data_IF_814443312953
#
_entry.id   IF_814443312953
#
_cell.length_a   1.000
_cell.length_b   1.000
_cell.length_c   1.000
_cell.angle_alpha   90.00
_cell.angle_beta   90.00
_cell.angle_gamma   90.00
#
_symmetry.space_group_name_H-M   'P 1'
#
loop_
_entity.id
_entity.type
_entity.pdbx_description
1 polymer ?
#
# COMPACT_ATOMS: atom_id res chain seq x y z
N UNK A 1 -20.01 -34.99 -22.43
CA UNK A 1 -19.69 -35.02 -22.65
C UNK A 1 -19.26 -33.70 -22.86
N UNK A 2 -19.03 -33.25 -22.95
CA UNK A 2 -18.63 -32.40 -23.16
C UNK A 2 -18.72 -31.13 -23.62
N UNK A 3 -18.22 -30.84 -23.44
CA UNK A 3 -18.86 -29.99 -23.20
C UNK A 3 -17.83 -28.77 -23.50
N UNK A 4 -17.81 -28.73 -23.75
CA UNK A 4 -15.99 -27.95 -23.90
C UNK A 4 -16.54 -27.00 -24.82
N UNK A 5 -17.30 -26.84 -24.86
CA UNK A 5 -17.51 -25.88 -25.78
C UNK A 5 -17.39 -24.70 -25.05
N UNK A 6 -16.46 -24.01 -24.68
CA UNK A 6 -16.50 -22.44 -25.05
C UNK A 6 -15.45 -22.39 -23.17
N UNK A 7 -15.66 -21.46 -23.06
CA UNK A 7 -14.68 -20.90 -21.94
C UNK A 7 -14.91 -21.47 -20.45
N UNK A 8 -14.24 -21.42 -19.59
CA UNK A 8 -14.00 -22.28 -18.46
C UNK A 8 -15.60 -21.25 -17.97
N UNK A 9 -15.83 -21.63 -16.66
CA UNK A 9 -16.44 -20.64 -15.84
C UNK A 9 -15.68 -19.62 -14.93
N UNK A 10 -14.46 -19.87 -14.83
CA UNK A 10 -13.14 -19.10 -14.42
C UNK A 10 -12.81 -18.34 -15.15
N UNK A 11 -12.51 -18.35 -16.50
CA UNK A 11 -12.29 -17.63 -17.19
C UNK A 11 -13.25 -16.40 -17.84
N UNK A 12 -14.69 -16.59 -17.64
CA UNK A 12 -15.54 -15.70 -17.98
C UNK A 12 -15.41 -14.89 -16.89
N UNK A 13 -15.50 -15.83 -15.63
CA UNK A 13 -15.19 -14.49 -14.01
C UNK A 13 -14.28 -13.66 -14.41
N UNK A 14 -13.10 -14.32 -14.94
CA UNK A 14 -12.25 -13.44 -14.90
C UNK A 14 -12.11 -12.04 -15.66
N UNK A 15 -13.24 -12.15 -17.08
CA UNK A 15 -13.07 -11.40 -18.30
C UNK A 15 -13.93 -10.42 -17.55
N UNK A 16 -15.18 -11.01 -16.84
CA UNK A 16 -15.86 -9.88 -16.30
C UNK A 16 -15.86 -9.24 -15.05
N UNK A 17 -14.52 -9.63 -14.40
CA UNK A 17 -14.25 -9.09 -13.85
C UNK A 17 -12.98 -7.54 -14.18
N UNK A 18 -12.83 -7.98 -14.78
CA UNK A 18 -11.41 -7.28 -15.70
C UNK A 18 -12.17 -6.05 -15.98
N UNK A 19 -13.01 -6.19 -17.23
CA UNK A 19 -14.33 -5.16 -17.34
C UNK A 19 -14.77 -4.57 -16.07
N UNK A 20 -15.22 -5.42 -15.32
CA UNK A 20 -16.26 -4.11 -14.28
C UNK A 20 -14.64 -3.54 -13.56
N UNK A 21 -13.52 -3.70 -13.34
CA UNK A 21 -12.21 -3.15 -12.83
C UNK A 21 -12.32 -1.79 -14.01
N UNK A 22 -12.37 -2.14 -14.83
CA UNK A 22 -12.03 -0.97 -16.29
C UNK A 22 -12.75 -0.02 -16.12
N UNK A 23 -13.86 -0.55 -15.79
CA UNK A 23 -15.67 0.76 -16.12
C UNK A 23 -15.30 1.38 -14.44
N UNK A 24 -15.16 0.75 -13.33
CA UNK A 24 -15.35 1.29 -11.98
C UNK A 24 -14.34 1.90 -11.91
N UNK A 25 -12.79 1.99 -11.82
CA UNK A 25 -11.95 2.64 -11.59
C UNK A 25 -11.34 3.89 -12.54
N UNK A 26 -11.40 4.62 -11.85
CA UNK A 26 -11.18 5.97 -12.83
C UNK A 26 -9.94 6.07 -13.08
N UNK A 27 -9.14 6.36 -14.55
CA UNK A 27 -7.45 6.64 -14.49
C UNK A 27 -7.05 7.15 -13.86
N UNK A 28 -6.50 6.87 -12.52
CA UNK A 28 -5.58 7.51 -11.80
C UNK A 28 -4.17 7.67 -12.19
N UNK A 29 -3.74 8.83 -12.63
CA UNK A 29 -2.32 9.02 -13.15
C UNK A 29 -1.58 8.16 -12.32
N UNK A 30 -0.72 8.04 -12.82
CA UNK A 30 0.39 6.72 -12.62
C UNK A 30 1.25 7.61 -11.11
N UNK A 31 1.36 8.87 -11.35
CA UNK A 31 2.01 9.77 -10.08
C UNK A 31 1.05 9.58 -8.57
N UNK A 32 -0.17 9.56 -9.05
CA UNK A 32 -0.79 9.45 -7.67
C UNK A 32 -0.78 8.16 -7.05
N UNK A 33 -0.77 6.92 -8.44
CA UNK A 33 -0.88 5.92 -7.21
C UNK A 33 0.62 5.68 -6.80
N UNK A 34 1.55 5.87 -7.37
CA UNK A 34 2.83 5.88 -6.84
C UNK A 34 2.94 6.72 -5.10
N UNK A 35 2.00 7.68 -5.19
CA UNK A 35 2.55 8.74 -3.75
C UNK A 35 1.21 7.65 -2.88
N UNK A 36 0.40 7.51 -3.25
CA UNK A 36 -0.86 6.59 -2.37
C UNK A 36 -0.18 5.63 -2.00
N UNK A 37 0.76 4.64 -2.84
CA UNK A 37 1.58 3.43 -2.41
C UNK A 37 2.35 4.32 -1.46
N UNK A 38 3.31 5.15 -1.59
CA UNK A 38 4.56 5.45 -0.60
C UNK A 38 3.68 6.17 0.59
N UNK A 39 2.41 6.88 0.65
CA UNK A 39 2.00 6.87 2.23
C UNK A 39 1.77 5.47 2.49
N UNK A 40 0.90 5.06 2.05
CA UNK A 40 0.66 3.39 2.66
C UNK A 40 1.80 2.42 3.68
N UNK A 41 2.75 2.72 2.37
CA UNK A 41 4.00 2.16 2.88
C UNK A 41 4.64 2.92 4.24
N UNK A 42 4.52 4.00 4.50
CA UNK A 42 4.96 4.49 4.99
C UNK A 42 4.19 4.44 6.44
N UNK A 43 2.97 4.55 6.63
CA UNK A 43 2.29 4.09 7.43
C UNK A 43 2.71 2.62 8.22
N UNK A 44 2.43 1.78 7.31
CA UNK A 44 2.96 0.42 7.78
C UNK A 44 4.04 0.47 8.56
N UNK A 45 5.26 1.04 7.71
CA UNK A 45 6.73 1.39 8.88
C UNK A 45 6.85 1.93 9.92
N UNK A 46 5.68 3.30 9.99
CA UNK A 46 5.36 3.62 11.27
C UNK A 46 4.81 2.83 11.97
N UNK A 47 4.00 1.85 12.00
CA UNK A 47 2.97 1.11 13.06
C UNK A 47 4.22 0.11 13.27
N UNK A 48 4.70 -0.42 12.33
CA UNK A 48 6.30 -1.17 12.93
C UNK A 48 7.10 -0.66 14.22
N UNK A 49 7.40 0.70 13.45
CA UNK A 49 8.44 1.24 14.42
C UNK A 49 7.51 1.15 15.84
N UNK A 50 6.64 2.02 15.97
CA UNK A 50 5.70 2.15 17.09
C UNK A 50 5.43 0.90 17.91
N UNK A 51 5.58 -0.08 17.22
CA UNK A 51 5.27 -1.32 18.07
C UNK A 51 6.14 -1.70 18.63
N UNK A 52 7.45 -1.39 17.88
CA UNK A 52 9.03 -1.85 18.44
C UNK A 52 8.95 -1.25 19.65
N UNK A 53 8.73 0.21 19.65
CA UNK A 53 9.28 1.18 19.99
C UNK A 53 8.20 1.27 21.59
N UNK A 54 7.33 0.46 21.71
CA UNK A 54 6.57 -0.13 22.90
C UNK A 54 6.89 -0.87 23.42
N UNK A 55 7.96 -1.67 22.67
CA UNK A 55 8.38 -3.60 23.14
C UNK A 55 9.53 -2.72 23.76
N UNK A 56 10.46 -1.53 23.17
CA UNK A 56 11.90 -2.17 23.23
C UNK A 56 12.28 -1.03 25.06
N UNK A 57 13.12 -1.54 25.29
CA UNK A 57 13.36 -1.06 26.66
C UNK A 57 14.56 -0.95 26.55
N UNK A 58 16.00 -0.97 25.78
CA UNK A 58 17.52 -0.61 26.14
C UNK A 58 17.20 1.04 25.77
N UNK A 59 17.79 1.95 26.57
CA UNK A 59 17.73 3.34 25.57
C UNK A 59 18.36 3.86 24.71
N UNK A 60 19.21 3.47 23.88
CA UNK A 60 20.03 3.40 22.98
C UNK A 60 18.77 2.80 21.65
N UNK A 61 18.27 1.80 21.61
CA UNK A 61 17.28 1.17 20.64
C UNK A 61 16.22 2.32 20.67
N UNK A 62 15.53 2.21 21.93
CA UNK A 62 14.48 3.82 22.22
C UNK A 62 15.00 4.68 21.22
N UNK A 63 15.65 4.80 21.38
CA UNK A 63 16.29 6.48 21.26
C UNK A 63 16.32 6.12 19.21
N UNK A 64 17.13 5.05 18.79
CA UNK A 64 16.95 4.60 17.24
C UNK A 64 15.77 4.69 16.44
N UNK A 65 14.82 4.15 17.47
CA UNK A 65 13.69 4.06 17.27
C UNK A 65 12.89 5.24 16.78
N UNK A 66 12.66 6.25 17.77
CA UNK A 66 12.62 7.33 17.72
C UNK A 66 12.83 8.46 16.56
N UNK A 67 14.43 8.30 16.41
CA UNK A 67 14.41 8.91 14.79
C UNK A 67 14.22 8.27 13.83
N UNK A 68 13.75 7.22 13.57
CA UNK A 68 13.52 6.38 12.61
C UNK A 68 11.65 6.94 12.44
N UNK A 69 11.09 6.90 13.23
CA UNK A 69 9.82 7.90 13.33
C UNK A 69 9.55 9.15 12.86
N UNK A 70 10.53 9.62 13.46
CA UNK A 70 10.67 11.16 12.90
C UNK A 70 11.31 11.12 11.43
N UNK A 71 12.39 10.70 11.18
CA UNK A 71 12.34 10.15 9.07
C UNK A 71 10.98 10.21 8.66
N UNK A 72 10.62 9.17 9.21
CA UNK A 72 9.39 8.67 8.41
C UNK A 72 7.78 9.64 8.34
N UNK A 73 7.89 10.25 9.55
CA UNK A 73 7.16 11.75 9.74
C UNK A 73 7.59 12.86 8.91
N UNK A 74 8.36 13.13 8.65
CA UNK A 74 9.16 14.47 7.83
C UNK A 74 9.51 13.70 6.50
N UNK A 75 9.44 12.56 5.75
CA UNK A 75 9.25 11.64 4.30
C UNK A 75 7.60 12.11 4.20
N UNK A 76 6.85 11.21 5.34
CA UNK A 76 5.22 11.34 4.80
C UNK A 76 4.48 13.00 4.80
N UNK A 77 5.14 14.10 5.21
CA UNK A 77 5.23 15.91 4.87
C UNK A 77 5.48 15.89 3.88
N UNK A 78 6.77 16.00 3.54
CA UNK A 78 6.85 15.72 2.19
C UNK A 78 6.19 15.43 0.93
N UNK A 79 5.66 14.08 1.19
CA UNK A 79 5.05 13.67 0.22
C UNK A 79 3.33 14.40 -0.29
N UNK A 80 2.93 14.71 1.10
CA UNK A 80 1.91 15.32 1.43
C UNK A 80 1.65 16.80 0.59
N UNK A 81 2.89 17.61 0.69
CA UNK A 81 3.30 18.72 0.42
C UNK A 81 3.23 18.84 -1.04
N UNK A 82 3.54 18.06 -1.70
CA UNK A 82 4.15 17.82 -3.32
C UNK A 82 2.75 17.51 -4.26
N UNK A 83 2.35 18.29 -5.12
CA UNK A 83 1.34 18.30 -5.46
C UNK A 83 1.05 16.78 -6.66
#
# INVERSE_FOLDING_TARGET
MAIGWGKSYEEQMEEASQRASEKRIPRVPMEERVRVQRIQSLKLSRSRVEDQLSKATRPAHREMLMKALQAIEEEAEEIAKTP
#
